data_IF_504056865411
#
_entry.id   IF_504056865411
#
_cell.length_a   1.000
_cell.length_b   1.000
_cell.length_c   1.000
_cell.angle_alpha   90.00
_cell.angle_beta   90.00
_cell.angle_gamma   90.00
#
_symmetry.space_group_name_H-M   'P 1'
#
loop_
_entity.id
_entity.type
_entity.pdbx_description
1 polymer ?
#
# COMPACT_ATOMS: atom_id res chain seq x y z
N UNK A 1 31.10 17.52 12.67
CA UNK A 1 30.85 16.58 11.85
C UNK A 1 30.53 15.59 12.78
N UNK A 2 31.21 15.23 14.41
CA UNK A 2 31.31 14.12 15.05
C UNK A 2 29.93 13.78 15.24
N UNK A 3 29.13 14.63 16.15
CA UNK A 3 28.19 14.81 16.69
C UNK A 3 26.82 13.89 15.36
N UNK A 4 26.79 14.28 14.60
CA UNK A 4 25.68 13.95 13.48
C UNK A 4 26.00 12.57 13.23
N UNK A 5 27.39 12.15 13.28
CA UNK A 5 27.92 10.93 13.36
C UNK A 5 27.40 9.90 14.65
N UNK A 6 27.36 10.69 15.51
CA UNK A 6 27.41 9.77 16.93
C UNK A 6 25.68 9.58 17.10
N UNK A 7 24.56 10.66 16.81
CA UNK A 7 23.48 10.69 16.38
C UNK A 7 23.15 9.42 15.61
N UNK A 8 23.87 9.54 14.68
CA UNK A 8 23.50 8.38 13.20
C UNK A 8 23.77 6.68 14.27
N UNK A 9 24.85 6.59 14.81
CA UNK A 9 24.60 5.18 15.33
C UNK A 9 24.18 5.22 16.42
N UNK A 10 23.54 6.14 17.18
CA UNK A 10 22.86 5.78 18.24
C UNK A 10 21.67 5.50 17.80
N UNK A 11 20.80 6.12 17.01
CA UNK A 11 19.70 5.65 16.21
C UNK A 11 20.05 4.14 15.27
N UNK A 12 20.95 3.82 15.01
CA UNK A 12 21.20 2.95 14.35
C UNK A 12 21.17 1.55 15.44
N UNK A 13 22.38 1.40 16.74
CA UNK A 13 21.97 0.87 17.60
C UNK A 13 20.39 0.69 18.23
N UNK A 14 19.69 1.87 18.75
CA UNK A 14 18.22 1.76 18.70
C UNK A 14 17.46 1.21 18.38
N UNK A 15 17.60 1.00 16.36
CA UNK A 15 16.84 0.39 15.72
C UNK A 15 17.08 -0.96 15.61
N UNK A 16 18.43 -1.49 15.95
CA UNK A 16 18.44 -2.89 15.55
C UNK A 16 18.17 -3.82 17.09
N UNK A 17 18.66 -2.83 18.07
CA UNK A 17 17.93 -3.03 19.20
C UNK A 17 16.63 -3.91 19.13
N UNK A 18 15.74 -2.62 19.04
CA UNK A 18 14.29 -2.81 18.78
C UNK A 18 13.36 -3.52 17.68
N UNK A 19 14.41 -3.54 16.70
CA UNK A 19 13.84 -3.87 14.76
C UNK A 19 12.66 -5.21 14.93
N UNK A 20 12.81 -5.98 16.16
CA UNK A 20 11.63 -7.16 16.15
C UNK A 20 10.33 -6.63 16.74
N UNK A 21 10.36 -5.59 17.12
CA UNK A 21 9.05 -4.75 17.81
C UNK A 21 8.76 -3.49 16.68
N UNK A 22 9.97 -2.70 16.23
CA UNK A 22 9.33 -1.37 15.29
C UNK A 22 9.06 -1.92 13.99
N UNK A 23 9.72 -3.06 13.62
CA UNK A 23 9.09 -3.36 11.76
C UNK A 23 7.81 -3.80 12.30
N UNK A 24 7.18 -4.86 12.73
CA UNK A 24 5.70 -5.28 13.03
C UNK A 24 4.90 -4.43 13.40
N UNK A 25 5.09 -3.15 14.38
CA UNK A 25 4.48 -1.73 14.56
C UNK A 25 4.28 -1.07 13.55
N UNK A 26 5.38 -0.80 12.44
CA UNK A 26 5.09 0.42 11.72
C UNK A 26 4.36 -0.87 10.10
N UNK A 27 4.02 -1.52 9.95
CA UNK A 27 4.18 -2.48 9.21
C UNK A 27 2.18 -2.30 9.93
N UNK A 28 1.81 -2.93 10.86
CA UNK A 28 0.37 -2.85 11.52
C UNK A 28 -0.02 -0.99 11.58
N UNK A 29 0.92 -0.56 11.76
CA UNK A 29 0.24 1.18 11.46
C UNK A 29 0.15 1.81 10.02
N UNK A 30 1.17 1.27 9.16
CA UNK A 30 0.81 1.09 7.59
C UNK A 30 -0.40 0.64 6.77
N UNK A 31 -0.70 -0.52 7.20
CA UNK A 31 -1.91 -1.67 7.02
C UNK A 31 -3.00 -1.02 7.93
N UNK A 32 -2.96 -0.64 9.26
CA UNK A 32 -4.18 -0.26 9.38
C UNK A 32 -4.55 1.09 8.50
N UNK A 33 -3.91 2.19 8.32
CA UNK A 33 -4.27 3.37 7.57
C UNK A 33 -4.94 2.70 5.93
N UNK A 34 -4.11 1.86 5.17
CA UNK A 34 -4.31 1.20 4.10
C UNK A 34 -5.80 0.79 3.77
N UNK A 35 -6.32 -0.02 4.97
CA UNK A 35 -7.60 -0.59 4.94
C UNK A 35 -8.20 -0.14 5.53
N UNK A 36 -8.12 1.03 6.46
CA UNK A 36 -9.27 2.22 7.35
C UNK A 36 -9.85 3.08 5.56
N UNK A 37 -8.45 3.40 4.38
CA UNK A 37 -8.73 4.02 3.63
C UNK A 37 -9.27 3.44 2.53
N UNK A 38 -9.26 2.50 2.32
CA UNK A 38 -9.95 1.55 1.57
C UNK A 38 -11.01 1.39 1.84
N UNK A 39 -11.52 1.00 3.32
CA UNK A 39 -12.73 0.72 3.35
C UNK A 39 -13.81 2.22 3.52
N UNK A 40 -13.05 3.92 3.71
CA UNK A 40 -13.60 5.02 3.35
C UNK A 40 -13.70 5.11 2.37
N UNK A 41 -13.35 4.49 1.40
CA UNK A 41 -13.29 5.05 0.02
C UNK A 41 -14.05 4.18 -0.86
N UNK A 42 -14.04 3.33 -0.61
CA UNK A 42 -15.30 2.09 -1.32
C UNK A 42 -16.26 1.52 -0.43
N UNK A 43 -16.35 1.41 0.92
CA UNK A 43 -17.14 1.05 1.73
C UNK A 43 -18.66 0.20 1.14
N UNK A 44 -18.21 -0.19 -0.19
CA UNK A 44 -19.77 -0.79 -0.83
C UNK A 44 -20.06 -2.15 0.11
N UNK A 45 -19.45 -2.97 0.77
CA UNK A 45 -19.45 -4.24 0.95
C UNK A 45 -19.68 -4.18 2.70
N UNK A 46 -20.87 -3.94 2.98
CA UNK A 46 -21.41 -3.96 4.77
C UNK A 46 -20.53 -4.89 5.34
N UNK A 47 -20.35 -6.08 4.96
CA UNK A 47 -19.74 -6.74 5.29
C UNK A 47 -18.84 -6.67 6.42
N UNK A 48 -17.71 -6.49 4.91
CA UNK A 48 -15.91 -6.09 5.60
C UNK A 48 -16.10 -4.52 5.91
N UNK A 49 -16.70 -3.68 5.35
CA UNK A 49 -17.44 -2.50 5.92
C UNK A 49 -17.45 -1.92 7.85
N UNK A 50 -16.27 -2.76 8.57
CA UNK A 50 -16.15 -2.62 9.65
C UNK A 50 -14.38 -2.43 10.04
N UNK A 51 -14.42 -1.47 10.68
CA UNK A 51 -13.05 -1.14 11.55
C UNK A 51 -12.36 -2.66 12.51
N UNK A 52 -13.43 -3.32 12.94
CA UNK A 52 -12.66 -4.46 13.21
C UNK A 52 -12.02 -5.14 11.85
N UNK A 53 -12.68 -5.79 11.03
CA UNK A 53 -12.05 -6.29 10.05
C UNK A 53 -10.90 -5.66 9.61
N UNK A 54 -10.86 -4.48 9.68
CA UNK A 54 -9.94 -3.75 9.09
C UNK A 54 -8.42 -3.82 9.95
N UNK A 55 -8.47 -3.29 11.15
CA UNK A 55 -7.40 -3.88 12.28
C UNK A 55 -7.47 -5.41 12.46
N UNK A 56 -8.18 -6.75 12.45
CA UNK A 56 -7.36 -7.80 11.65
C UNK A 56 -7.09 -8.05 10.66
N UNK A 57 -7.11 -7.39 9.76
CA UNK A 57 -6.47 -7.49 8.56
C UNK A 57 -5.10 -6.59 8.98
N UNK A 58 -5.13 -5.70 9.21
CA UNK A 58 -3.64 -5.02 9.35
C UNK A 58 -2.71 -5.49 10.74
N UNK A 59 -3.45 -6.36 11.43
CA UNK A 59 -2.98 -7.50 12.66
C UNK A 59 -2.15 -8.44 11.83
N UNK A 60 -2.75 -9.37 10.97
CA UNK A 60 -2.26 -10.26 10.23
C UNK A 60 -0.88 -9.87 9.27
N UNK A 61 -1.11 -8.51 8.61
CA UNK A 61 0.15 -8.01 8.08
C UNK A 61 1.19 -7.24 8.61
N UNK A 62 0.87 -7.06 9.74
CA UNK A 62 2.22 -6.95 10.67
C UNK A 62 3.21 -8.30 11.24
N UNK A 63 2.59 -9.56 10.79
CA UNK A 63 4.09 -10.64 10.87
C UNK A 63 3.92 -10.88 9.56
N UNK A 64 3.24 -10.58 8.26
CA UNK A 64 3.63 -11.17 7.32
C UNK A 64 4.78 -10.21 6.29
N UNK A 65 5.66 -10.95 5.62
CA UNK A 65 6.11 -9.98 4.49
C UNK A 65 5.26 -8.96 3.61
N UNK A 66 5.68 -7.73 3.64
CA UNK A 66 4.67 -6.77 2.86
C UNK A 66 4.53 -6.97 1.77
N UNK A 67 5.24 -8.19 0.76
CA UNK A 67 4.49 -8.54 -0.55
C UNK A 67 3.28 -8.91 -0.02
N UNK A 68 2.76 -10.02 0.88
CA UNK A 68 1.67 -10.79 1.24
C UNK A 68 0.75 -9.12 1.94
N UNK A 69 1.55 -8.31 2.22
CA UNK A 69 0.64 -7.23 2.24
C UNK A 69 0.00 -6.71 0.88
N UNK A 70 0.82 -6.48 0.05
CA UNK A 70 0.50 -6.48 -0.83
C UNK A 70 -0.62 -6.78 -1.88
N UNK A 71 -0.55 -8.14 -2.13
CA UNK A 71 -1.62 -8.98 -2.22
C UNK A 71 -2.79 -8.98 -1.88
N UNK A 72 -2.55 -8.88 -0.26
CA UNK A 72 -3.98 -8.74 1.09
C UNK A 72 -4.61 -7.65 0.35
N UNK A 73 -4.19 -6.28 0.29
CA UNK A 73 -4.39 -4.94 -0.05
C UNK A 73 -5.25 -4.85 -1.11
N UNK A 74 -4.86 -5.93 -2.15
CA UNK A 74 -5.27 -6.38 -3.28
C UNK A 74 -6.62 -6.96 -3.31
N UNK A 75 -6.72 -8.28 -2.61
CA UNK A 75 -7.81 -8.97 -2.33
C UNK A 75 -8.91 -8.32 -1.72
N UNK A 76 -8.58 -7.13 -0.66
CA UNK A 76 -9.59 -6.15 0.10
C UNK A 76 -10.08 -5.26 -1.00
N UNK A 77 -9.48 -5.32 -2.34
CA UNK A 77 -10.09 -4.11 -2.87
C UNK A 77 -10.79 -4.87 -3.79
N UNK A 78 -10.54 -6.28 -4.54
CA UNK A 78 -11.30 -6.84 -5.08
C UNK A 78 -12.94 -6.82 -4.89
N UNK A 79 -12.82 -7.34 -3.79
CA UNK A 79 -13.98 -8.25 -2.71
C UNK A 79 -14.78 -6.59 -2.37
N UNK A 80 -14.42 -5.32 -2.45
CA UNK A 80 -15.32 -3.97 -2.28
C UNK A 80 -15.79 -4.18 -3.89
N UNK A 81 -15.04 -3.89 -4.58
CA UNK A 81 -15.49 -4.00 -6.10
C UNK A 81 -16.71 -4.99 -6.47
N UNK A 82 -16.08 -6.35 -6.02
CA UNK A 82 -17.08 -7.40 -5.97
C UNK A 82 -18.63 -6.67 -5.69
N UNK A 83 -19.13 -6.46 -4.71
CA UNK A 83 -19.83 -6.09 -3.96
C UNK A 83 -20.51 -4.66 -5.03
N UNK A 84 -20.19 -4.15 -5.74
CA UNK A 84 -20.29 -3.26 -6.38
C UNK A 84 -21.12 -3.30 -8.06
N UNK A 85 -19.95 -4.21 -8.71
CA UNK A 85 -20.07 -4.89 -9.92
C UNK A 85 -19.36 -5.72 -10.35
N UNK A 86 -19.83 -6.36 -11.36
CA UNK A 86 -19.42 -8.18 -11.60
C UNK A 86 -18.34 -7.18 -12.60
N UNK A 87 -18.42 -6.66 -13.26
CA UNK A 87 -18.00 -6.12 -14.20
C UNK A 87 -16.45 -5.32 -14.05
N UNK A 88 -16.45 -4.42 -13.14
CA UNK A 88 -15.52 -3.34 -12.51
C UNK A 88 -14.61 -4.65 -12.03
N UNK A 89 -15.04 -5.44 -11.42
CA UNK A 89 -13.71 -7.13 -10.94
C UNK A 89 -13.05 -7.11 -11.61
N UNK A 90 -13.62 -7.68 -13.13
CA UNK A 90 -13.22 -8.01 -13.94
C UNK A 90 -11.96 -6.98 -14.82
N UNK A 91 -12.39 -6.00 -15.03
CA UNK A 91 -11.21 -4.66 -14.76
C UNK A 91 -10.22 -4.58 -14.06
N UNK A 92 -10.52 -4.37 -13.08
CA UNK A 92 -10.17 -4.15 -12.01
C UNK A 92 -8.65 -5.77 -11.91
N UNK A 93 -9.56 -6.51 -12.23
CA UNK A 93 -8.65 -7.93 -11.87
C UNK A 93 -7.43 -7.56 -13.24
N UNK A 94 -7.78 -7.45 -14.11
CA UNK A 94 -6.67 -7.24 -15.32
C UNK A 94 -5.58 -6.34 -15.19
N UNK A 95 -6.06 -4.81 -14.75
CA UNK A 95 -5.32 -3.76 -14.17
C UNK A 95 -4.61 -4.50 -13.24
N UNK A 96 -4.89 -5.61 -12.30
CA UNK A 96 -4.01 -5.47 -11.12
C UNK A 96 -2.90 -6.44 -11.38
N UNK A 97 -3.39 -7.45 -12.46
CA UNK A 97 -2.58 -8.65 -13.13
C UNK A 97 -1.07 -8.02 -13.99
N UNK A 98 -1.82 -6.84 -14.54
CA UNK A 98 -0.77 -6.47 -15.57
C UNK A 98 0.08 -5.35 -14.28
N UNK A 99 -0.31 -4.75 -13.82
CA UNK A 99 0.39 -4.00 -12.43
C UNK A 99 1.29 -5.17 -11.96
N UNK A 100 0.71 -6.25 -11.19
CA UNK A 100 1.78 -7.88 -10.78
C UNK A 100 3.09 -7.45 -11.92
N UNK A 101 2.37 -7.76 -12.71
CA UNK A 101 3.54 -8.46 -13.74
C UNK A 101 4.86 -7.88 -13.90
N UNK A 102 4.24 -6.43 -14.19
CA UNK A 102 5.42 -5.11 -14.34
C UNK A 102 6.37 -5.02 -12.89
N UNK A 103 5.09 -4.83 -11.66
CA UNK A 103 6.31 -4.50 -10.09
C UNK A 103 6.90 -6.00 -10.32
N UNK A 104 6.67 -7.36 -10.10
CA UNK A 104 7.47 -8.46 -9.76
C UNK A 104 8.40 -8.76 -10.92
N UNK A 105 8.46 -8.34 -11.95
CA UNK A 105 9.93 -8.32 -12.76
C UNK A 105 11.12 -6.93 -12.89
N UNK A 106 10.23 -5.64 -12.44
CA UNK A 106 11.22 -4.59 -12.62
C UNK A 106 11.58 -4.07 -10.87
N UNK A 107 10.46 -4.70 -10.10
CA UNK A 107 10.52 -3.78 -8.65
C UNK A 107 10.12 -4.77 -7.57
N UNK A 108 10.89 -5.96 -7.63
CA UNK A 108 10.51 -7.27 -6.54
C UNK A 108 10.69 -6.24 -5.50
N UNK A 109 11.30 -5.81 -5.06
CA UNK A 109 12.20 -5.35 -3.44
C UNK A 109 11.27 -3.72 -2.97
N UNK A 110 10.28 -3.36 -4.18
CA UNK A 110 9.85 -1.91 -3.71
C UNK A 110 8.63 -1.83 -3.36
N UNK A 111 8.36 -3.03 -2.35
CA UNK A 111 6.87 -3.28 -2.14
C UNK A 111 6.56 -2.06 -0.99
N UNK A 112 6.97 -1.39 -0.09
CA UNK A 112 6.81 0.32 0.38
C UNK A 112 6.15 1.39 -0.96
N UNK A 113 6.92 1.25 -1.50
CA UNK A 113 6.44 2.35 -2.66
C UNK A 113 5.38 1.87 -3.25
N UNK A 114 5.39 0.75 -3.57
CA UNK A 114 3.85 0.20 -4.88
C UNK A 114 2.21 0.75 -3.43
N UNK A 115 2.82 0.33 -2.03
CA UNK A 115 1.49 0.07 -1.29
C UNK A 115 1.75 1.88 -0.81
N UNK A 116 2.30 2.72 -0.57
CA UNK A 116 2.41 3.89 -0.24
C UNK A 116 2.12 4.91 -1.09
N UNK A 117 2.34 4.42 -2.52
CA UNK A 117 1.27 5.35 -3.38
C UNK A 117 0.52 5.73 -3.19
N UNK A 118 -0.45 5.08 -3.80
CA UNK A 118 -1.97 5.13 -3.76
C UNK A 118 -2.63 5.86 -2.27
N UNK A 119 -1.79 5.62 -1.31
CA UNK A 119 -2.29 6.60 -0.11
C UNK A 119 -1.64 7.53 -0.11
N UNK A 120 -0.38 8.50 -0.46
CA UNK A 120 -0.07 9.28 -1.07
C UNK A 120 -1.17 10.24 -1.63
N UNK A 121 -1.70 9.58 -3.03
CA UNK A 121 -2.51 10.36 -3.80
C UNK A 121 -3.57 10.64 -3.17
N UNK A 122 -3.77 9.63 -1.98
CA UNK A 122 -5.51 9.94 -1.29
C UNK A 122 -4.95 11.14 -0.37
N UNK A 123 -4.21 11.26 -0.05
CA UNK A 123 -3.24 12.46 0.92
C UNK A 123 -3.49 14.04 0.21
N UNK A 124 -3.45 14.07 -0.96
CA UNK A 124 -3.02 14.74 -1.83
C UNK A 124 -1.71 15.63 -2.24
N UNK A 125 -0.44 14.50 -1.33
CA UNK A 125 0.60 14.27 -2.08
C UNK A 125 1.46 13.77 -3.30
N UNK A 126 1.12 14.10 -4.35
CA UNK A 126 0.72 12.87 -5.22
C UNK A 126 2.72 12.79 -5.19
N UNK A 127 3.09 14.30 -5.33
CA UNK A 127 4.85 14.36 -6.21
C UNK A 127 5.81 13.70 -4.52
N UNK A 128 5.15 13.58 -3.75
CA UNK A 128 5.96 12.25 -2.77
C UNK A 128 6.66 11.00 -2.96
N UNK A 129 5.69 10.37 -4.14
CA UNK A 129 5.98 8.89 -3.98
C UNK A 129 7.40 9.46 -5.73
N UNK A 130 7.07 9.89 -6.44
CA UNK A 130 8.33 9.56 -7.52
C UNK A 130 9.40 10.30 -7.04
N UNK A 131 9.58 11.51 -5.76
CA UNK A 131 10.71 12.06 -5.31
C UNK A 131 11.29 11.39 -4.16
N UNK A 132 10.45 10.06 -3.58
CA UNK A 132 11.02 8.91 -2.71
C UNK A 132 11.93 8.16 -3.97
N UNK A 133 10.92 7.72 -4.78
CA UNK A 133 11.63 6.90 -5.47
C UNK A 133 13.26 7.10 -6.53
N UNK A 134 13.22 8.38 -6.51
CA UNK A 134 14.41 9.31 -7.14
C UNK A 134 14.98 9.10 -6.24
N UNK A 135 15.01 9.39 -4.87
CA UNK A 135 16.39 9.86 -3.80
C UNK A 135 16.65 8.26 -3.07
N UNK A 136 15.73 7.44 -2.90
CA UNK A 136 16.41 5.86 -2.16
C UNK A 136 15.94 4.79 -3.16
N UNK A 137 15.31 4.86 -4.02
CA UNK A 137 14.83 3.86 -5.31
C UNK A 137 16.11 3.34 -5.93
N UNK A 138 15.74 2.24 -6.56
CA UNK A 138 16.42 1.72 -7.41
C UNK A 138 15.86 2.03 -8.94
N UNK A 139 16.07 2.47 -10.16
CA UNK A 139 15.78 2.40 -11.70
C UNK A 139 14.39 1.91 -11.53
N UNK A 140 13.97 0.53 -10.61
CA UNK A 140 12.85 -0.39 -10.79
C UNK A 140 11.71 0.36 -10.17
N UNK A 141 12.08 1.53 -8.87
CA UNK A 141 11.10 1.80 -8.32
C UNK A 141 10.08 2.52 -8.96
N UNK A 142 10.43 2.84 -9.85
CA UNK A 142 10.00 4.00 -10.73
C UNK A 142 8.82 3.53 -11.39
N UNK A 143 8.53 1.95 -11.27
CA UNK A 143 7.60 0.73 -11.85
C UNK A 143 6.70 0.89 -11.18
N UNK A 144 7.08 0.53 -9.75
CA UNK A 144 6.39 0.33 -8.45
C UNK A 144 5.20 1.49 -8.34
N UNK A 145 6.28 3.04 -8.58
CA UNK A 145 5.33 4.29 -8.19
C UNK A 145 3.84 4.36 -9.66
N UNK A 146 4.35 3.96 -10.95
CA UNK A 146 3.85 3.73 -11.72
C UNK A 146 2.53 2.71 -11.43
N UNK A 147 3.04 1.70 -11.00
CA UNK A 147 1.70 0.27 -10.49
C UNK A 147 1.01 1.29 -9.50
N UNK A 148 1.26 1.45 -8.36
CA UNK A 148 0.50 2.78 -7.03
C UNK A 148 0.03 3.66 -7.69
N UNK A 149 -0.14 4.50 -8.43
CA UNK A 149 -0.76 5.64 -9.70
C UNK A 149 -1.69 4.56 -10.32
N UNK A 150 -1.60 3.76 -10.79
CA UNK A 150 -2.36 2.88 -11.91
C UNK A 150 -3.68 2.84 -10.54
N UNK A 151 -3.29 1.66 -9.55
CA UNK A 151 -4.07 1.08 -8.92
C UNK A 151 -5.37 2.21 -8.09
N UNK A 152 -4.38 3.46 -7.57
CA UNK A 152 -5.02 5.03 -7.27
C UNK A 152 -6.10 5.09 -8.69
N UNK A 153 -5.71 5.65 -9.76
CA UNK A 153 -6.76 5.92 -10.79
C UNK A 153 -8.12 4.98 -10.57
N UNK A 154 -7.59 3.23 -10.50
CA UNK A 154 -8.55 2.39 -10.60
C UNK A 154 -9.20 2.37 -9.52
N UNK A 155 -8.97 2.64 -8.01
CA UNK A 155 -9.49 3.18 -7.06
C UNK A 155 -10.79 4.41 -7.21
N UNK A 156 -10.47 5.36 -7.80
CA UNK A 156 -10.78 6.44 -8.38
C UNK A 156 -11.94 6.04 -8.99
N UNK A 157 -11.91 5.38 -10.16
CA UNK A 157 -12.87 5.37 -11.63
C UNK A 157 -13.96 4.73 -10.82
N UNK A 158 -13.51 3.33 -9.96
CA UNK A 158 -15.05 2.90 -9.26
C UNK A 158 -15.40 3.53 -8.49
N UNK A 159 -14.67 4.45 -7.78
CA UNK A 159 -15.51 5.21 -7.00
C UNK A 159 -16.75 6.04 -7.11
N UNK A 160 -16.27 6.60 -7.98
CA UNK A 160 -16.87 7.86 -9.30
C UNK A 160 -18.11 6.61 -9.96
N UNK A 161 -17.68 5.76 -10.15
CA UNK A 161 -18.92 4.95 -11.03
C UNK A 161 -20.07 4.45 -10.37
N UNK A 162 -19.84 4.68 -9.12
CA UNK A 162 -20.71 3.89 -7.59
C UNK A 162 -21.49 4.83 -7.66
N UNK A 163 -20.88 6.73 -7.45
CA UNK A 163 -22.16 7.29 -7.29
C UNK A 163 -23.07 7.98 -8.51
N UNK A 164 -22.93 7.68 -9.96
CA UNK A 164 -23.79 7.72 -10.87
C UNK A 164 -24.60 6.63 -10.87
#
# INVERSE_FOLDING_TARGET
MTQLLVIREYIKNFYTKYEEFIVPLLKFVLGLILFLTINGRMGYMAKIDHVAIALVAALLCSFLPLGVMVFLSAMFLLLHTYALSAECVVVLLLAYIIVLVIYLRFAPKAHLLLLLTPLLFVWKIPYAAPLAAGLFGTPGAAAAVAGGVVVYYCLLYTSDAADD
#
